data_IF_185384720208
#
_entry.id   IF_185384720208
#
_cell.length_a   1.000
_cell.length_b   1.000
_cell.length_c   1.000
_cell.angle_alpha   90.00
_cell.angle_beta   90.00
_cell.angle_gamma   90.00
#
_symmetry.space_group_name_H-M   'P 1'
#
loop_
_entity.id
_entity.type
_entity.pdbx_description
1 polymer ?
#
# COMPACT_ATOMS: atom_id res chain seq x y z
N UNK A 1 26.75 -20.95 0.81
CA UNK A 1 26.30 -19.58 2.16
C UNK A 1 25.60 -18.30 1.77
N UNK A 2 26.06 -17.12 1.22
CA UNK A 2 25.51 -16.28 0.85
C UNK A 2 23.96 -16.34 0.16
N UNK A 3 23.98 -17.01 -0.54
CA UNK A 3 22.53 -17.66 -1.00
C UNK A 3 21.39 -17.49 -0.15
N UNK A 4 21.76 -18.80 0.61
CA UNK A 4 20.77 -19.29 1.65
C UNK A 4 20.47 -17.87 2.75
N UNK A 5 21.72 -17.24 3.12
CA UNK A 5 21.28 -15.81 4.05
C UNK A 5 20.27 -14.98 3.31
N UNK A 6 20.55 -14.98 1.71
CA UNK A 6 19.41 -13.97 1.02
C UNK A 6 18.06 -14.75 1.20
N UNK A 7 18.05 -16.02 1.32
CA UNK A 7 16.68 -16.55 1.29
C UNK A 7 15.62 -16.19 2.71
N UNK A 8 16.63 -16.91 3.47
CA UNK A 8 16.07 -16.34 4.85
C UNK A 8 15.88 -15.01 5.12
N UNK A 9 16.21 -14.01 4.59
CA UNK A 9 15.94 -12.71 4.70
C UNK A 9 14.93 -12.28 4.27
N UNK A 10 14.86 -12.52 2.23
CA UNK A 10 13.53 -12.37 2.17
C UNK A 10 12.41 -13.22 2.64
N UNK A 11 12.39 -13.92 3.17
CA UNK A 11 11.48 -15.12 3.97
C UNK A 11 10.81 -14.27 5.13
N UNK A 12 11.93 -13.58 5.95
CA UNK A 12 11.90 -12.87 7.36
C UNK A 12 10.78 -11.53 6.90
N UNK A 13 11.72 -10.41 5.76
CA UNK A 13 11.19 -9.11 5.59
C UNK A 13 9.63 -9.53 4.86
N UNK A 14 9.02 -10.65 4.09
CA UNK A 14 7.90 -10.81 4.08
C UNK A 14 6.88 -11.28 5.13
N UNK A 15 7.52 -11.85 6.00
CA UNK A 15 6.48 -12.08 7.34
C UNK A 15 6.09 -11.35 7.76
N UNK A 16 7.51 -9.74 7.64
CA UNK A 16 7.39 -8.86 8.74
C UNK A 16 6.15 -8.09 7.97
N UNK A 17 6.26 -8.24 6.65
CA UNK A 17 5.13 -7.38 5.95
C UNK A 17 3.73 -7.99 5.77
N UNK A 18 3.67 -9.38 6.01
CA UNK A 18 2.25 -9.62 6.43
C UNK A 18 1.93 -9.34 7.75
N UNK A 19 2.99 -9.77 8.98
CA UNK A 19 2.32 -8.69 10.00
C UNK A 19 1.88 -7.32 9.58
N UNK A 20 2.86 -6.45 9.81
CA UNK A 20 2.46 -4.75 9.42
C UNK A 20 0.85 -5.06 8.43
N UNK A 21 0.96 -5.81 7.33
CA UNK A 21 -0.38 -5.35 6.90
C UNK A 21 -1.66 -6.03 7.43
N UNK A 22 -1.49 -7.13 8.03
CA UNK A 22 -2.51 -7.48 8.71
C UNK A 22 -3.07 -6.81 9.80
N UNK A 23 -2.09 -5.86 10.64
CA UNK A 23 -1.80 -5.34 11.62
C UNK A 23 -2.88 -3.86 11.06
N UNK A 24 -2.13 -3.65 9.95
CA UNK A 24 -2.89 -2.51 9.30
C UNK A 24 -4.67 -2.30 9.59
N UNK A 25 -5.38 -3.89 9.01
CA UNK A 25 -6.39 -3.75 8.91
C UNK A 25 -7.53 -3.25 10.48
N UNK A 26 -6.12 -4.35 11.47
CA UNK A 26 -6.92 -3.85 12.51
C UNK A 26 -6.62 -2.54 13.15
N UNK A 27 -5.21 -1.72 13.01
CA UNK A 27 -5.12 -0.44 13.44
C UNK A 27 -5.96 0.46 12.97
N UNK A 28 -6.58 0.56 11.84
CA UNK A 28 -7.71 1.28 11.11
C UNK A 28 -8.90 0.88 11.34
N UNK A 29 -9.47 -0.26 11.49
CA UNK A 29 -10.75 -0.71 11.87
C UNK A 29 -10.64 -0.74 13.41
N UNK A 30 -9.71 -0.19 14.54
CA UNK A 30 -10.09 -0.86 15.69
C UNK A 30 -10.58 -2.09 16.34
N UNK A 31 -9.52 -3.12 15.85
CA UNK A 31 -10.39 -4.89 15.71
C UNK A 31 -9.08 -5.32 16.45
N UNK A 32 -9.30 -5.94 17.07
CA UNK A 32 -7.65 -6.84 17.67
C UNK A 32 -6.98 -6.61 17.84
N UNK A 33 -6.59 -5.42 17.87
CA UNK A 33 -4.70 -5.52 18.59
C UNK A 33 -4.46 -4.44 19.30
N UNK A 34 -3.31 -4.77 20.08
CA UNK A 34 -3.48 -3.96 21.33
C UNK A 34 -3.26 -2.13 21.28
N UNK A 35 -2.58 -1.58 19.83
CA UNK A 35 -2.57 -0.10 19.60
C UNK A 35 -3.19 -0.35 18.33
N UNK A 36 -4.24 0.64 18.44
CA UNK A 36 -5.17 0.61 17.00
C UNK A 36 -5.10 1.94 16.49
N UNK A 37 -6.00 2.84 15.75
CA UNK A 37 -5.50 4.26 15.70
C UNK A 37 -6.15 5.24 16.64
N UNK A 38 -7.28 4.60 17.57
CA UNK A 38 -8.07 5.20 18.60
C UNK A 38 -7.75 5.12 20.31
N UNK A 39 -6.75 4.25 19.75
CA UNK A 39 -6.12 3.76 21.31
C UNK A 39 -4.98 4.38 21.96
N UNK A 40 -4.85 4.59 23.24
CA UNK A 40 -3.88 5.45 23.94
C UNK A 40 -4.52 7.06 24.26
N UNK A 41 -3.76 7.70 25.11
CA UNK A 41 -3.73 8.51 25.64
C UNK A 41 -3.45 9.92 24.93
N UNK A 42 -4.73 10.61 25.26
CA UNK A 42 -5.02 11.77 24.34
C UNK A 42 -3.83 12.97 24.70
N UNK A 43 -3.37 13.75 23.83
CA UNK A 43 -2.30 14.78 23.92
C UNK A 43 -2.92 15.93 23.16
N UNK A 44 -2.57 17.25 23.47
CA UNK A 44 -3.31 18.15 22.78
C UNK A 44 -3.47 18.23 21.22
N UNK A 45 -4.10 18.49 20.63
CA UNK A 45 -4.59 18.45 19.22
C UNK A 45 -3.33 19.13 18.04
N UNK A 46 -3.00 20.04 18.49
CA UNK A 46 -1.97 20.68 17.54
C UNK A 46 -0.55 19.67 17.56
N UNK A 47 -0.06 19.28 18.59
CA UNK A 47 1.31 18.20 19.02
C UNK A 47 0.73 16.55 17.98
N UNK A 48 -0.08 16.21 18.52
CA UNK A 48 -1.10 15.31 17.72
C UNK A 48 -0.97 15.10 16.26
N UNK A 49 -1.33 16.44 15.74
CA UNK A 49 -1.75 16.57 14.33
C UNK A 49 0.07 16.69 13.40
N UNK A 50 0.50 17.21 14.61
CA UNK A 50 2.14 17.10 13.97
C UNK A 50 2.85 16.21 13.54
N UNK A 51 2.54 15.32 14.87
CA UNK A 51 3.44 13.95 15.02
C UNK A 51 2.75 12.65 14.04
N UNK A 52 1.22 12.95 13.81
CA UNK A 52 0.54 12.06 12.79
C UNK A 52 0.90 12.28 11.30
N UNK A 53 1.15 13.92 11.06
CA UNK A 53 1.81 14.40 9.81
C UNK A 53 3.29 14.21 9.79
N UNK A 54 3.91 13.80 10.76
CA UNK A 54 5.19 13.59 10.39
C UNK A 54 5.34 12.15 10.44
N UNK A 55 4.84 11.17 11.19
CA UNK A 55 4.54 9.74 10.77
C UNK A 55 4.32 9.58 9.26
N UNK A 56 2.97 9.91 9.46
CA UNK A 56 2.78 9.67 7.60
C UNK A 56 3.82 10.12 6.68
N UNK A 57 4.33 11.16 6.62
CA UNK A 57 5.39 11.91 5.70
C UNK A 57 6.46 11.14 5.74
N UNK A 58 7.26 10.47 6.69
CA UNK A 58 7.96 10.07 6.77
C UNK A 58 8.22 8.17 6.33
N UNK A 59 6.80 7.99 6.06
CA UNK A 59 6.42 6.81 5.76
C UNK A 59 6.17 7.18 3.83
N UNK A 60 5.54 8.34 3.50
CA UNK A 60 5.71 8.38 2.43
C UNK A 60 6.66 8.57 1.41
N UNK A 61 7.84 9.63 1.87
CA UNK A 61 8.87 9.88 1.69
C UNK A 61 9.97 8.84 1.19
N UNK A 62 9.82 7.76 2.29
CA UNK A 62 10.55 6.80 2.06
C UNK A 62 10.44 5.51 1.30
N UNK A 63 9.02 5.42 1.19
CA UNK A 63 8.69 4.60 0.52
C UNK A 63 8.56 4.63 -0.99
N UNK A 64 8.15 6.42 -1.44
CA UNK A 64 8.22 6.97 -2.47
C UNK A 64 9.64 7.07 -3.24
N UNK A 65 10.65 7.42 -2.57
CA UNK A 65 12.23 7.36 -2.55
C UNK A 65 12.70 5.86 -3.36
N UNK A 66 12.20 4.87 -2.31
CA UNK A 66 12.94 3.51 -2.46
C UNK A 66 11.70 3.20 -4.05
N UNK A 67 10.85 3.38 -4.39
CA UNK A 67 10.10 2.87 -5.13
C UNK A 67 10.56 3.74 -6.82
N UNK A 68 11.39 4.31 -6.41
CA UNK A 68 11.92 5.31 -7.83
C UNK A 68 13.14 4.44 -8.70
N UNK A 69 13.15 4.62 -9.82
CA UNK A 69 13.87 3.67 -10.54
C UNK A 69 14.99 3.98 -10.61
N UNK A 70 15.89 5.60 -10.22
CA UNK A 70 16.86 5.90 -10.15
C UNK A 70 17.46 5.22 -9.13
N UNK A 71 16.60 5.65 -7.57
CA UNK A 71 17.43 4.70 -6.36
C UNK A 71 17.67 3.06 -6.46
N UNK A 72 16.30 2.72 -7.42
CA UNK A 72 16.87 1.25 -6.93
C UNK A 72 17.90 1.22 -7.61
N UNK A 73 18.47 1.74 -8.74
CA UNK A 73 19.25 1.74 -9.65
C UNK A 73 20.85 1.64 -8.88
N UNK A 74 20.68 3.21 -7.74
CA UNK A 74 21.62 3.54 -6.92
C UNK A 74 22.02 2.29 -6.08
N UNK A 75 20.50 1.90 -5.78
CA UNK A 75 20.72 0.99 -4.74
C UNK A 75 21.15 -0.48 -4.76
N UNK A 76 21.12 -0.61 -6.01
CA UNK A 76 22.10 -2.38 -6.80
C UNK A 76 23.18 -2.08 -6.55
N UNK A 77 23.73 -0.75 -6.51
CA UNK A 77 25.41 -1.15 -6.93
C UNK A 77 25.56 -1.33 -5.46
N UNK A 78 25.14 -1.67 -4.07
CA UNK A 78 25.21 -1.54 -2.76
C UNK A 78 25.22 -2.90 -1.77
N UNK A 79 24.04 -3.43 -2.62
CA UNK A 79 23.04 -4.69 -2.06
C UNK A 79 22.84 -5.31 -3.30
N UNK A 80 22.94 -6.91 -3.16
CA UNK A 80 22.72 -7.81 -4.20
C UNK A 80 21.22 -7.82 -4.75
N UNK A 81 21.17 -7.27 -6.18
CA UNK A 81 19.83 -6.76 -6.44
C UNK A 81 18.18 -7.85 -6.65
N UNK A 82 18.53 -9.20 -6.16
CA UNK A 82 17.79 -9.76 -5.48
C UNK A 82 17.53 -9.66 -4.47
N UNK A 83 17.97 -8.91 -3.46
CA UNK A 83 17.66 -8.42 -2.02
C UNK A 83 16.87 -6.99 -2.71
N UNK A 84 17.00 -6.07 -3.22
CA UNK A 84 16.69 -4.98 -3.42
C UNK A 84 15.04 -5.17 -3.01
N UNK A 85 14.20 -5.59 -3.39
CA UNK A 85 12.64 -5.99 -3.44
C UNK A 85 12.53 -5.96 -1.65
N UNK A 86 13.27 -7.47 -1.10
CA UNK A 86 12.65 -7.86 -0.16
C UNK A 86 13.18 -6.29 1.10
N UNK A 87 14.04 -5.90 0.60
CA UNK A 87 14.55 -4.68 1.58
C UNK A 87 13.88 -3.51 1.41
N UNK A 88 13.30 -3.50 0.43
CA UNK A 88 12.35 -1.98 0.08
C UNK A 88 11.18 -2.75 0.55
N UNK A 89 10.37 -3.39 1.29
CA UNK A 89 9.43 -4.31 1.75
C UNK A 89 9.39 -4.26 3.03
N UNK A 90 10.73 -4.68 3.46
CA UNK A 90 11.14 -4.49 4.83
C UNK A 90 11.13 -3.34 5.47
N UNK A 91 11.64 -2.26 4.65
CA UNK A 91 11.86 -0.77 5.25
C UNK A 91 10.54 -0.20 5.12
N UNK A 92 9.78 -0.77 4.43
CA UNK A 92 8.07 -0.07 4.58
C UNK A 92 7.23 -0.30 5.65
N UNK A 93 7.50 -1.85 5.85
CA UNK A 93 7.20 -2.33 6.67
C UNK A 93 7.38 -2.10 8.08
N UNK A 94 8.42 -1.77 8.57
CA UNK A 94 9.04 -0.99 9.47
C UNK A 94 8.89 0.11 9.74
N UNK A 95 8.58 1.14 8.69
CA UNK A 95 8.18 2.65 8.65
C UNK A 95 6.38 2.28 9.41
N UNK A 96 5.78 1.75 8.63
CA UNK A 96 4.38 1.27 8.68
C UNK A 96 4.14 1.03 10.15
N UNK A 97 5.21 0.23 10.54
CA UNK A 97 4.93 -0.38 11.81
C UNK A 97 5.28 0.83 13.06
N UNK A 98 6.12 1.52 12.62
CA UNK A 98 6.72 2.87 13.48
C UNK A 98 5.41 4.09 13.57
N UNK A 99 4.95 4.01 12.42
CA UNK A 99 3.59 4.50 12.23
C UNK A 99 2.41 4.28 13.11
N UNK A 100 2.07 2.67 13.73
CA UNK A 100 1.10 2.22 14.41
C UNK A 100 1.08 2.55 15.99
N UNK A 101 3.19 2.19 16.11
CA UNK A 101 3.60 2.52 17.60
C UNK A 101 3.46 4.14 18.28
N UNK A 102 3.48 5.08 17.05
CA UNK A 102 4.27 6.45 17.77
C UNK A 102 2.83 7.28 17.37
N UNK A 103 1.66 6.92 16.48
CA UNK A 103 0.31 7.25 16.40
C UNK A 103 -0.55 7.99 17.47
N UNK A 104 -0.44 9.29 17.62
CA UNK A 104 -1.44 9.85 18.68
C UNK A 104 -2.47 9.77 18.22
N UNK A 105 -3.75 9.19 19.38
CA UNK A 105 -4.95 9.22 18.88
C UNK A 105 -5.62 10.61 19.17
N UNK A 106 -6.55 10.85 18.19
CA UNK A 106 -7.49 12.07 18.27
C UNK A 106 -9.07 11.35 18.01
N UNK A 107 -9.79 11.30 19.12
CA UNK A 107 -10.96 10.18 19.14
C UNK A 107 -12.17 10.96 18.85
N UNK A 108 -11.97 12.61 18.82
CA UNK A 108 -13.43 13.15 18.62
C UNK A 108 -13.91 13.12 17.08
N UNK A 109 -15.70 12.10 17.40
CA UNK A 109 -16.08 11.99 16.48
C UNK A 109 -16.53 12.90 15.52
N UNK A 110 -16.57 12.25 14.09
CA UNK A 110 -16.81 12.97 12.95
C UNK A 110 -18.29 12.93 12.54
N UNK A 111 -18.09 11.33 12.37
CA UNK A 111 -19.69 10.79 12.36
C UNK A 111 -19.54 9.39 12.98
N UNK A 112 -20.99 8.78 13.35
CA UNK A 112 -20.96 7.27 14.13
C UNK A 112 -22.12 7.08 12.80
N UNK A 113 -22.62 5.83 12.88
CA UNK A 113 -23.25 4.81 12.05
C UNK A 113 -24.29 3.93 12.99
N UNK A 114 -25.22 3.83 13.18
CA UNK A 114 -25.79 2.43 13.91
C UNK A 114 -26.70 1.45 13.35
N UNK A 115 -26.80 0.02 13.72
CA UNK A 115 -27.69 -0.21 13.43
C UNK A 115 -27.34 -0.90 12.12
N UNK A 116 -28.06 -1.10 11.36
CA UNK A 116 -27.64 -1.86 9.96
C UNK A 116 -27.02 -1.27 8.87
N UNK A 117 -26.87 0.24 9.27
CA UNK A 117 -25.91 1.06 8.68
C UNK A 117 -24.45 0.31 8.75
N UNK A 118 -23.87 0.46 10.43
CA UNK A 118 -22.82 0.37 10.78
C UNK A 118 -22.20 -1.26 10.36
N UNK A 119 -23.24 -2.22 9.98
CA UNK A 119 -22.73 -3.70 9.65
C UNK A 119 -22.46 -2.99 7.91
N UNK A 120 -23.11 -2.73 7.34
CA UNK A 120 -23.19 -2.43 5.85
C UNK A 120 -21.79 -1.66 5.70
N UNK A 121 -21.37 -0.67 6.28
CA UNK A 121 -20.02 0.31 6.47
C UNK A 121 -19.17 -0.67 6.56
N UNK A 122 -19.08 -1.74 7.59
CA UNK A 122 -18.29 -2.62 7.52
C UNK A 122 -17.93 -4.03 7.16
N UNK A 123 -18.64 -4.63 5.74
CA UNK A 123 -18.81 -4.94 5.00
C UNK A 123 -18.13 -4.19 3.74
N UNK A 124 -18.22 -3.12 3.52
CA UNK A 124 -17.60 -2.55 2.82
C UNK A 124 -15.98 -2.09 2.84
N UNK A 125 -15.81 -1.99 4.49
CA UNK A 125 -14.24 -2.05 4.97
C UNK A 125 -13.68 -3.30 4.40
N UNK A 126 -14.36 -3.93 4.96
CA UNK A 126 -13.73 -5.94 4.46
C UNK A 126 -13.56 -6.00 2.98
N UNK A 127 -14.35 -5.75 2.54
CA UNK A 127 -14.12 -5.47 0.91
C UNK A 127 -13.30 -4.85 0.17
N UNK A 128 -12.87 -3.78 0.80
CA UNK A 128 -11.71 -2.54 0.73
C UNK A 128 -10.30 -3.50 0.47
N UNK A 129 -10.72 -4.19 1.84
CA UNK A 129 -9.16 -5.29 2.21
C UNK A 129 -9.37 -6.20 1.31
N UNK A 130 -10.54 -6.91 1.24
CA UNK A 130 -10.51 -8.36 -0.13
C UNK A 130 -9.91 -7.91 -1.55
N UNK A 131 -10.42 -6.28 -2.16
CA UNK A 131 -10.05 -5.87 -3.20
C UNK A 131 -8.23 -5.74 -3.28
N UNK A 132 -7.58 -5.18 -1.72
CA UNK A 132 -6.51 -5.27 -2.06
C UNK A 132 -5.96 -6.37 -1.87
N UNK A 133 -5.91 -7.41 -0.90
CA UNK A 133 -5.81 -8.80 -0.90
C UNK A 133 -5.45 -9.60 -2.47
N UNK A 134 -6.74 -9.70 -2.77
CA UNK A 134 -7.22 -10.28 -4.27
C UNK A 134 -5.88 -9.50 -5.59
N UNK A 135 -5.86 -7.88 -5.50
CA UNK A 135 -4.56 -7.06 -6.25
C UNK A 135 -3.44 -7.77 -6.57
N UNK A 136 -3.15 -8.36 -5.03
CA UNK A 136 -1.86 -8.44 -4.80
C UNK A 136 -1.45 -9.88 -6.05
N UNK A 137 -2.33 -10.90 -5.98
CA UNK A 137 -2.30 -11.89 -6.90
C UNK A 137 -2.38 -11.69 -8.20
N UNK A 138 -3.31 -10.78 -8.21
CA UNK A 138 -4.02 -10.53 -9.93
C UNK A 138 -2.66 -9.83 -10.75
N UNK A 139 -1.08 -9.47 -9.74
CA UNK A 139 -0.29 -8.69 -10.57
C UNK A 139 0.62 -9.81 -10.83
N UNK A 140 0.74 -10.18 -9.50
CA UNK A 140 2.05 -11.66 -9.15
C UNK A 140 2.60 -11.34 -7.42
N UNK A 141 1.68 -12.06 -6.67
CA UNK A 141 1.99 -11.87 -5.01
C UNK A 141 3.64 -12.02 -4.51
N UNK A 142 3.91 -13.16 -5.07
CA UNK A 142 5.64 -13.24 -4.78
C UNK A 142 6.79 -12.25 -4.96
N UNK A 143 6.41 -11.67 -6.94
CA UNK A 143 6.77 -11.23 -6.96
C UNK A 143 7.02 -9.48 -6.95
N UNK A 144 5.65 -9.21 -6.53
CA UNK A 144 5.62 -7.92 -5.58
C UNK A 144 6.00 -7.82 -4.83
N UNK A 145 6.35 -8.75 -3.83
CA UNK A 145 6.97 -8.99 -2.62
C UNK A 145 8.69 -9.49 -2.49
N UNK A 146 9.03 -9.93 -3.24
CA UNK A 146 10.62 -9.90 -3.60
C UNK A 146 10.75 -11.37 -3.50
N UNK A 147 10.00 -12.48 -3.23
CA UNK A 147 10.30 -13.70 -3.03
C UNK A 147 10.44 -14.55 -4.06
N UNK A 148 10.18 -14.07 -5.99
CA UNK A 148 10.66 -14.52 -6.67
C UNK A 148 12.16 -13.94 -7.15
N UNK A 149 12.35 -13.01 -7.02
CA UNK A 149 13.56 -12.85 -7.24
C UNK A 149 14.63 -13.37 -6.36
N UNK A 150 14.46 -13.48 -5.52
CA UNK A 150 15.16 -14.06 -4.37
C UNK A 150 15.34 -15.64 -4.94
N UNK A 151 14.17 -16.37 -4.80
CA UNK A 151 14.35 -17.87 -5.57
C UNK A 151 14.88 -17.88 -6.80
N UNK A 152 14.90 -16.98 -7.84
CA UNK A 152 15.58 -17.17 -9.67
C UNK A 152 17.15 -17.16 -8.79
N UNK A 153 17.66 -15.89 -8.14
CA UNK A 153 19.13 -15.65 -7.86
C UNK A 153 19.45 -16.97 -7.39
N UNK A 154 18.34 -17.63 -6.04
CA UNK A 154 19.04 -19.00 -5.73
C UNK A 154 19.28 -19.88 -6.63
N UNK A 155 18.65 -19.92 -7.98
CA UNK A 155 18.60 -20.77 -8.70
C UNK A 155 19.62 -20.71 -10.11
N UNK A 156 20.23 -19.37 -9.93
CA UNK A 156 21.14 -19.02 -10.74
C UNK A 156 20.64 -18.63 -11.66
N UNK A 157 19.31 -18.38 -12.01
CA UNK A 157 18.29 -17.50 -13.19
C UNK A 157 18.32 -16.15 -13.48
N UNK A 158 18.11 -15.84 -14.62
CA UNK A 158 18.31 -13.92 -14.55
C UNK A 158 16.84 -13.52 -13.91
N UNK A 159 16.95 -12.16 -13.05
CA UNK A 159 15.74 -11.66 -12.55
C UNK A 159 15.07 -11.14 -13.92
N UNK A 160 13.70 -11.20 -13.94
CA UNK A 160 12.95 -11.08 -15.12
C UNK A 160 12.08 -9.85 -14.72
N UNK A 161 12.20 -9.15 -15.22
CA UNK A 161 10.88 -7.47 -14.91
C UNK A 161 9.51 -8.35 -15.26
N UNK A 162 8.36 -7.84 -14.03
CA UNK A 162 7.23 -8.16 -14.15
C UNK A 162 6.48 -8.39 -15.62
N UNK A 163 5.85 -8.92 -16.25
CA UNK A 163 5.00 -8.61 -17.74
C UNK A 163 3.89 -8.13 -17.56
N UNK A 164 4.02 -6.94 -18.43
CA UNK A 164 2.27 -6.33 -18.41
C UNK A 164 1.29 -7.11 -18.24
N UNK A 165 0.02 -7.12 -17.71
CA UNK A 165 -0.87 -8.01 -17.79
C UNK A 165 -1.96 -7.16 -17.36
N UNK A 166 -3.48 -7.31 -18.04
CA UNK A 166 -4.74 -6.76 -17.55
C UNK A 166 -5.62 -7.28 -17.42
N UNK A 167 -5.66 -8.40 -16.12
CA UNK A 167 -7.03 -9.33 -15.78
C UNK A 167 -7.80 -8.63 -15.05
N UNK A 168 -8.70 -8.95 -14.73
CA UNK A 168 -9.86 -9.16 -13.51
C UNK A 168 -9.89 -7.93 -12.83
N UNK A 169 -9.87 -7.36 -12.08
CA UNK A 169 -9.66 -5.89 -11.70
C UNK A 169 -9.12 -4.81 -12.40
N UNK A 170 -8.06 -5.46 -13.04
CA UNK A 170 -7.30 -4.24 -14.32
C UNK A 170 -8.27 -4.08 -15.32
N UNK A 171 -9.27 -4.63 -15.75
CA UNK A 171 -9.98 -4.24 -16.64
C UNK A 171 -11.20 -3.04 -16.22
N UNK A 172 -11.26 -3.08 -15.11
CA UNK A 172 -11.94 -1.84 -14.39
C UNK A 172 -11.54 -0.98 -13.70
N UNK A 173 -10.27 -0.93 -13.29
CA UNK A 173 -9.68 0.16 -12.57
C UNK A 173 -7.65 0.02 -13.08
N UNK A 174 -7.31 1.16 -13.34
CA UNK A 174 -5.69 1.14 -13.58
C UNK A 174 -5.29 0.03 -12.12
N UNK A 175 -5.45 1.21 -11.16
CA UNK A 175 -4.91 0.68 -9.26
C UNK A 175 -6.07 0.06 -8.89
N UNK A 176 -6.22 -0.93 -8.78
CA UNK A 176 -7.23 -1.64 -7.89
C UNK A 176 -7.01 -1.96 -6.70
N UNK A 177 -5.29 -2.14 -6.32
CA UNK A 177 -5.05 -1.99 -5.04
C UNK A 177 -5.04 -0.31 -4.77
N UNK A 178 -4.87 0.37 -4.91
CA UNK A 178 -5.09 1.62 -4.14
C UNK A 178 -6.73 2.12 -4.15
N UNK A 179 -7.32 1.74 -5.03
CA UNK A 179 -9.16 2.04 -5.12
C UNK A 179 -9.61 0.96 -3.46
N UNK A 180 -8.62 -0.33 -3.02
CA UNK A 180 -9.26 -0.93 -2.12
C UNK A 180 -8.91 -0.39 -1.08
N UNK A 181 -7.48 -0.01 -0.75
CA UNK A 181 -7.13 0.78 0.23
C UNK A 181 -7.63 2.10 0.70
N UNK A 182 -8.42 2.98 -0.43
CA UNK A 182 -9.39 4.21 -0.50
C UNK A 182 -10.91 3.80 0.53
N UNK A 183 -11.06 2.62 -0.41
CA UNK A 183 -12.44 2.40 0.02
C UNK A 183 -12.08 1.54 1.77
N UNK A 184 -11.07 0.68 2.14
CA UNK A 184 -10.70 0.26 3.15
C UNK A 184 -10.32 1.51 4.79
N UNK A 185 -10.19 3.06 3.96
CA UNK A 185 -9.75 3.69 5.15
C UNK A 185 -10.67 4.51 4.91
N UNK A 186 -11.73 5.08 4.38
CA UNK A 186 -12.62 5.69 4.31
C UNK A 186 -14.07 5.00 4.82
N UNK A 187 -14.53 4.03 4.40
CA UNK A 187 -14.84 3.05 5.37
C UNK A 187 -15.54 2.76 6.54
N UNK A 188 -15.85 3.59 7.27
CA UNK A 188 -15.80 3.76 8.78
C UNK A 188 -17.25 3.63 9.40
N UNK A 189 -17.38 3.05 10.50
CA UNK A 189 -18.22 3.19 10.77
C UNK A 189 -18.58 4.08 11.90
N UNK A 190 -17.67 4.17 12.72
CA UNK A 190 -17.23 5.39 13.32
C UNK A 190 -15.93 6.27 12.41
N UNK A 191 -16.18 7.42 12.95
CA UNK A 191 -15.15 8.14 12.12
C UNK A 191 -14.45 8.87 13.17
N UNK A 192 -13.48 9.08 14.00
CA UNK A 192 -12.87 10.19 14.56
C UNK A 192 -11.56 10.94 13.48
N UNK A 193 -11.02 11.98 14.46
CA UNK A 193 -10.45 13.37 13.63
C UNK A 193 -8.89 12.06 13.34
N UNK A 194 -8.82 11.52 14.14
CA UNK A 194 -7.55 10.52 13.71
C UNK A 194 -7.81 9.89 12.44
N UNK A 195 -8.80 9.13 12.46
CA UNK A 195 -9.10 8.30 11.02
C UNK A 195 -9.15 9.15 9.84
N UNK A 196 -10.05 10.18 9.86
CA UNK A 196 -10.32 11.13 9.42
C UNK A 196 -9.08 11.96 8.22
N UNK A 197 -8.29 11.99 9.37
CA UNK A 197 -6.92 12.49 8.98
C UNK A 197 -5.56 11.46 7.97
N UNK A 198 -5.76 10.24 8.78
CA UNK A 198 -5.03 8.92 8.05
C UNK A 198 -6.02 8.73 6.83
N UNK A 199 -7.44 8.81 6.58
CA UNK A 199 -7.65 8.53 5.23
C UNK A 199 -7.44 9.80 4.36
N UNK A 200 -7.47 11.06 4.78
CA UNK A 200 -7.21 12.37 3.48
C UNK A 200 -6.29 12.06 3.79
N UNK A 201 -5.31 11.84 4.62
CA UNK A 201 -3.35 12.16 4.06
C UNK A 201 -3.18 11.27 3.00
N UNK A 202 -3.36 9.73 3.25
CA UNK A 202 -3.30 8.40 2.26
C UNK A 202 -3.88 8.55 1.07
N UNK A 203 -5.10 9.13 1.29
CA UNK A 203 -5.53 8.97 -0.20
C UNK A 203 -4.92 10.20 -1.21
N UNK A 204 -4.76 11.76 -0.36
CA UNK A 204 -3.79 12.68 -1.35
C UNK A 204 -2.73 11.80 -1.39
N UNK A 205 -1.95 11.64 -0.70
CA UNK A 205 -0.66 10.60 -1.40
C UNK A 205 -0.52 9.63 -2.30
N UNK A 206 -2.01 9.06 -2.07
CA UNK A 206 -1.91 7.78 -3.47
C UNK A 206 -2.11 8.19 -4.77
N UNK A 207 -3.57 9.38 -4.65
CA UNK A 207 -3.86 10.05 -5.71
C UNK A 207 -2.19 11.26 -6.51
N UNK A 208 -1.40 11.33 -5.76
CA UNK A 208 -0.15 11.84 -6.19
C UNK A 208 0.66 11.10 -7.02
N UNK A 209 1.18 9.96 -6.05
CA UNK A 209 1.75 9.23 -6.23
C UNK A 209 1.50 8.26 -7.53
N UNK A 210 0.32 7.71 -7.38
CA UNK A 210 -0.20 6.92 -9.21
C UNK A 210 0.13 8.04 -10.10
N UNK A 211 -1.17 8.93 -10.16
CA UNK A 211 -0.96 10.08 -11.14
C UNK A 211 0.08 10.44 -11.80
N UNK A 212 1.13 11.81 -10.89
CA UNK A 212 2.74 12.55 -10.98
C UNK A 212 3.62 11.02 -11.07
N UNK A 213 3.32 9.81 -10.76
CA UNK A 213 5.04 9.00 -10.19
C UNK A 213 4.57 7.81 -11.34
N UNK A 214 3.99 7.28 -11.02
CA UNK A 214 3.78 5.94 -10.91
C UNK A 214 3.34 5.65 -12.55
N UNK A 215 2.29 6.45 -12.68
CA UNK A 215 2.08 6.17 -14.54
C UNK A 215 3.10 7.24 -15.42
N UNK A 216 3.60 8.07 -14.78
CA UNK A 216 4.75 7.90 -15.85
C UNK A 216 5.83 7.41 -16.06
N UNK A 217 6.48 6.50 -15.04
CA UNK A 217 7.25 5.12 -14.87
C UNK A 217 6.93 4.60 -15.59
N UNK A 218 5.37 3.47 -15.19
CA UNK A 218 4.94 2.55 -16.68
C UNK A 218 4.68 3.57 -17.78
N UNK A 219 4.27 4.70 -18.00
CA UNK A 219 4.41 5.34 -19.41
C UNK A 219 5.78 4.80 -20.44
N UNK A 220 6.82 5.47 -19.38
CA UNK A 220 7.70 5.21 -19.81
C UNK A 220 8.38 3.56 -20.05
N UNK A 221 8.14 2.34 -19.68
CA UNK A 221 8.85 1.33 -18.80
C UNK A 221 7.62 0.53 -20.36
N UNK A 222 6.48 1.29 -20.14
CA UNK A 222 5.78 -0.03 -21.10
C UNK A 222 5.25 0.54 -22.24
N UNK A 223 5.51 1.77 -22.90
CA UNK A 223 4.94 2.45 -24.48
C UNK A 223 3.45 2.17 -24.31
N UNK A 224 3.60 2.15 -25.69
CA UNK A 224 2.37 2.32 -26.50
C UNK A 224 0.90 1.18 -25.85
N UNK A 225 1.37 0.42 -25.09
CA UNK A 225 0.72 -0.90 -24.84
C UNK A 225 0.09 0.04 -23.64
N UNK A 226 1.06 0.78 -22.33
CA UNK A 226 -0.20 1.46 -21.80
C UNK A 226 -1.02 2.66 -21.69
N UNK A 227 0.15 3.26 -22.98
CA UNK A 227 -0.92 4.64 -23.00
C UNK A 227 -2.49 4.20 -24.15
N UNK A 228 -2.29 2.73 -24.82
CA UNK A 228 -3.93 2.77 -25.16
C UNK A 228 -4.90 2.08 -24.08
N UNK A 229 -3.93 1.39 -23.04
CA UNK A 229 -4.95 0.82 -21.74
C UNK A 229 -5.09 2.35 -20.95
N UNK A 230 -4.34 3.40 -21.10
CA UNK A 230 -4.72 4.43 -20.26
C UNK A 230 -6.31 5.33 -20.91
N UNK A 231 -5.81 5.19 -22.25
CA UNK A 231 -7.17 5.30 -22.36
C UNK A 231 -8.63 5.05 -22.21
N UNK A 232 -8.09 3.52 -22.25
CA UNK A 232 -9.59 2.70 -22.10
C UNK A 232 -9.90 2.39 -20.88
N UNK A 233 -9.11 2.53 -20.01
CA UNK A 233 -9.70 1.83 -18.35
C UNK A 233 -9.53 3.06 -17.42
N UNK A 234 -10.37 3.34 -16.43
CA UNK A 234 -10.02 4.92 -15.70
C UNK A 234 -8.86 4.12 -14.28
N UNK A 235 -8.27 5.54 -13.92
CA UNK A 235 -7.53 5.28 -13.24
C UNK A 235 -7.85 4.53 -11.75
N UNK A 236 -8.01 4.74 -10.77
CA UNK A 236 -8.86 4.34 -9.67
C UNK A 236 -10.30 4.59 -9.54
N UNK A 237 -11.32 5.61 -9.87
CA UNK A 237 -12.56 5.60 -9.42
C UNK A 237 -13.24 4.70 -11.35
N UNK A 238 -14.28 3.83 -11.46
CA UNK A 238 -14.79 3.11 -12.19
C UNK A 238 -15.69 3.89 -12.22
N UNK A 239 -16.27 3.86 -13.85
CA UNK A 239 -17.24 4.33 -14.82
C UNK A 239 -16.62 5.53 -15.06
N UNK A 240 -15.80 6.01 -14.84
CA UNK A 240 -15.23 7.53 -14.80
C UNK A 240 -14.95 7.93 -16.97
N UNK A 241 -14.55 6.62 -17.46
CA UNK A 241 -14.27 6.50 -18.54
C UNK A 241 -15.16 5.65 -19.55
N UNK A 242 -15.91 6.23 -20.46
CA UNK A 242 -17.13 5.72 -21.13
C UNK A 242 -16.54 5.52 -22.73
N UNK A 243 -16.56 3.94 -22.68
CA UNK A 243 -16.23 4.37 -24.50
C UNK A 243 -17.12 5.11 -25.24
N UNK A 244 -16.74 6.24 -25.96
CA UNK A 244 -17.00 6.19 -27.17
C UNK A 244 -17.54 6.01 -27.83
N UNK A 245 -18.34 5.01 -27.96
CA UNK A 245 -19.04 4.06 -29.26
C UNK A 245 -18.53 4.71 -30.51
#
# INVERSE_FOLDING_TARGET
MKKVLIVIYGIIAYLIFLVAFLYAIGFVGNLFVPKSIDSGEEISLIPALLNNLGLLSLFAIQHSIMARPAFKKWFTKIINPAMERSTYILLSSLALLLIYWKWQPMTAIVWETENVTSILVMVVFFLGWTIVFLSTFMINHFELFGLTQIYQNFKNETITSPKFQVNWFYKLVRHPLMLGFIIAFWAAPTMTYGRLLFAMVTTAYILIAVKFLEEKDLKKILGKDYEAYQKRVPMIFPFTKFKKG
#
